data_IF_043964499617
#
_entry.id   IF_043964499617
#
_cell.length_a   1.000
_cell.length_b   1.000
_cell.length_c   1.000
_cell.angle_alpha   90.00
_cell.angle_beta   90.00
_cell.angle_gamma   90.00
#
_symmetry.space_group_name_H-M   'P 1'
#
loop_
_entity.id
_entity.type
_entity.pdbx_description
1 polymer ?
#
# COMPACT_ATOMS: atom_id res chain seq x y z
N UNK A 1 -1.62 11.58 -20.37
CA UNK A 1 -1.07 9.87 -20.19
C UNK A 1 -0.35 9.74 -19.48
N UNK A 2 0.51 10.09 -18.35
CA UNK A 2 1.26 9.77 -17.81
C UNK A 2 0.78 9.26 -16.58
N UNK A 3 -0.77 9.72 -16.37
CA UNK A 3 -1.15 9.27 -14.77
C UNK A 3 -1.90 7.85 -14.96
N UNK A 4 -2.13 7.45 -16.25
CA UNK A 4 -2.75 6.40 -16.18
C UNK A 4 -1.72 5.14 -16.01
N UNK A 5 -0.39 5.40 -16.86
CA UNK A 5 0.58 4.12 -16.40
C UNK A 5 1.13 4.35 -15.10
N UNK A 6 0.59 5.40 -14.32
CA UNK A 6 1.03 5.43 -12.67
C UNK A 6 0.56 4.69 -12.32
N UNK A 7 -1.71 4.84 -12.37
CA UNK A 7 -2.51 4.13 -11.83
C UNK A 7 -2.46 2.82 -12.27
N UNK A 8 -2.15 2.05 -13.52
CA UNK A 8 -1.72 0.70 -13.60
C UNK A 8 -0.48 -0.10 -12.51
N UNK A 9 0.61 0.99 -12.53
CA UNK A 9 1.59 0.43 -11.80
C UNK A 9 1.08 0.03 -10.20
N UNK A 10 0.37 0.89 -9.61
CA UNK A 10 -0.34 1.06 -8.48
C UNK A 10 -1.12 0.05 -8.18
N UNK A 11 -1.92 -0.31 -9.15
CA UNK A 11 -3.18 -1.34 -9.19
C UNK A 11 -2.41 -2.38 -8.76
N UNK A 12 -0.87 -2.99 -10.31
CA UNK A 12 -0.73 -3.84 -10.33
C UNK A 12 0.30 -4.18 -9.42
N UNK A 13 1.04 -3.26 -8.30
CA UNK A 13 1.62 -3.79 -7.34
C UNK A 13 1.07 -3.70 -5.72
N UNK A 14 -0.47 -3.46 -5.93
CA UNK A 14 -1.26 -3.90 -4.56
C UNK A 14 -2.00 -5.20 -5.10
N UNK A 15 -1.90 -5.32 -6.31
CA UNK A 15 -2.53 -6.81 -6.67
C UNK A 15 -1.50 -8.03 -6.25
N UNK A 16 0.22 -7.84 -6.46
CA UNK A 16 1.05 -8.76 -6.28
C UNK A 16 1.45 -8.80 -4.75
N UNK A 17 0.64 -7.42 -3.84
CA UNK A 17 0.77 -7.69 -2.06
C UNK A 17 -0.16 -8.34 -1.75
N UNK A 18 -1.76 -8.13 -1.99
CA UNK A 18 -2.57 -9.03 -1.43
C UNK A 18 -2.55 -10.67 -1.78
N UNK A 19 -2.06 -10.69 -2.91
CA UNK A 19 -1.44 -12.27 -3.42
C UNK A 19 -0.66 -12.64 -2.35
N UNK A 20 0.35 -11.56 -1.97
CA UNK A 20 0.90 -12.21 -0.65
C UNK A 20 2.39 -12.68 -1.37
N UNK A 21 2.47 -12.10 -2.96
CA UNK A 21 3.66 -12.39 -3.55
C UNK A 21 4.76 -11.61 -3.45
N UNK A 22 4.14 -10.20 -3.01
CA UNK A 22 5.69 -9.03 -2.43
C UNK A 22 5.32 -9.04 -0.71
N UNK A 23 6.03 -8.50 -0.29
CA UNK A 23 6.00 -7.41 1.33
C UNK A 23 5.46 -6.31 1.37
N UNK A 24 4.96 -5.94 1.97
CA UNK A 24 4.66 -4.42 2.14
C UNK A 24 5.84 -3.48 2.11
N UNK A 25 6.63 -4.05 2.57
CA UNK A 25 7.98 -2.79 2.31
C UNK A 25 8.87 -2.88 0.95
N UNK A 26 8.81 -4.31 0.77
CA UNK A 26 8.88 -4.09 -0.82
C UNK A 26 8.05 -3.23 -1.50
N UNK A 27 6.66 -3.29 -1.69
CA UNK A 27 5.29 -2.65 -1.86
C UNK A 27 5.92 -0.73 -1.97
N UNK A 28 6.31 -0.70 -0.66
CA UNK A 28 6.84 1.31 -0.37
C UNK A 28 8.33 1.28 -1.61
N UNK A 29 8.54 0.48 -1.49
CA UNK A 29 10.07 0.32 -2.08
C UNK A 29 9.55 1.21 -3.69
N UNK A 30 9.18 0.16 -4.18
CA UNK A 30 8.39 0.10 -5.93
C UNK A 30 7.41 1.13 -6.02
N UNK A 31 7.09 2.16 -5.12
CA UNK A 31 5.78 3.50 -5.10
C UNK A 31 6.85 4.36 -4.39
N UNK A 32 7.81 3.96 -4.08
CA UNK A 32 8.47 5.15 -3.05
C UNK A 32 7.55 5.79 -2.35
N UNK A 33 6.53 5.05 -1.72
CA UNK A 33 5.79 5.66 -0.63
C UNK A 33 5.64 4.78 0.59
N UNK A 34 5.37 5.60 1.54
CA UNK A 34 5.05 5.18 3.25
C UNK A 34 4.23 3.69 2.75
N UNK A 35 4.03 2.87 4.05
CA UNK A 35 3.06 1.90 4.37
C UNK A 35 1.62 2.83 4.27
N UNK A 36 1.98 3.51 5.03
CA UNK A 36 0.29 4.50 4.91
C UNK A 36 -0.32 4.61 3.47
N UNK A 37 0.80 5.32 2.55
CA UNK A 37 0.29 5.67 1.51
C UNK A 37 -0.24 4.11 0.77
N UNK A 38 0.36 2.89 1.08
CA UNK A 38 0.14 2.04 0.55
C UNK A 38 -1.68 1.25 0.82
N UNK A 39 -1.75 1.55 2.56
CA UNK A 39 -2.33 1.45 2.43
C UNK A 39 -4.30 1.79 2.33
N UNK A 40 -4.15 3.51 2.29
CA UNK A 40 -4.99 4.55 1.61
C UNK A 40 -5.20 4.13 0.28
N UNK A 41 -4.14 3.65 -0.59
CA UNK A 41 -4.81 3.54 -1.80
C UNK A 41 -4.98 2.00 -2.04
N UNK A 42 -4.95 0.64 -1.17
CA UNK A 42 -5.45 -0.10 -1.57
C UNK A 42 -7.12 0.36 -1.48
N UNK A 43 -7.40 0.99 -0.27
CA UNK A 43 -8.62 1.37 0.00
C UNK A 43 -9.83 1.86 -0.91
N UNK A 44 -8.86 3.30 -1.45
CA UNK A 44 -8.97 3.37 -2.83
C UNK A 44 -9.47 2.65 -3.93
N UNK A 45 -8.81 1.87 -4.15
CA UNK A 45 -8.67 0.76 -5.27
C UNK A 45 -9.70 -0.77 -4.68
N UNK A 46 -10.27 -0.73 -3.53
CA UNK A 46 -11.30 -1.77 -2.66
C UNK A 46 -10.17 -2.73 -2.99
N UNK A 47 -8.86 -3.12 -2.74
CA UNK A 47 -8.26 -4.05 -2.79
C UNK A 47 -7.87 -4.13 -1.27
N UNK A 48 -8.33 -5.81 -1.20
CA UNK A 48 -7.99 -5.88 0.40
C UNK A 48 -6.46 -6.58 0.73
N UNK A 49 -5.81 -5.99 1.84
CA UNK A 49 -4.28 -6.41 1.44
C UNK A 49 -4.39 -7.62 3.06
N UNK A 50 -4.80 -8.68 2.17
CA UNK A 50 -4.13 -9.90 3.03
C UNK A 50 -3.43 -9.88 4.04
N UNK A 51 -2.58 -8.77 5.14
CA UNK A 51 -2.44 -9.50 6.41
C UNK A 51 -2.50 -7.98 7.28
N UNK A 52 -3.14 -8.00 8.79
CA UNK A 52 -3.14 -7.46 9.82
C UNK A 52 -3.12 -5.90 9.45
N UNK A 53 -4.89 -5.53 9.69
CA UNK A 53 -5.54 -4.18 10.11
C UNK A 53 -4.79 -3.85 11.54
N UNK A 54 -4.18 -4.24 12.30
CA UNK A 54 -3.28 -3.99 13.71
C UNK A 54 -2.39 -3.84 12.97
N UNK A 55 -1.40 -3.51 12.22
CA UNK A 55 -0.20 -3.17 11.34
C UNK A 55 -0.40 -1.76 11.04
N UNK A 56 -1.31 -1.41 10.45
CA UNK A 56 -2.33 0.37 10.18
C UNK A 56 -2.48 0.72 11.09
N UNK A 57 -2.97 0.08 12.12
CA UNK A 57 -3.77 0.80 13.73
C UNK A 57 -2.07 1.12 14.50
N UNK A 58 -0.81 0.47 14.51
CA UNK A 58 0.26 0.96 14.68
C UNK A 58 0.95 1.97 13.98
N UNK A 59 0.77 1.99 12.58
CA UNK A 59 1.54 3.14 12.24
C UNK A 59 0.65 4.45 12.11
N UNK A 60 -0.81 4.32 12.24
CA UNK A 60 -0.63 6.05 12.95
C UNK A 60 -0.92 6.34 13.65
N UNK A 61 -0.41 5.38 15.43
CA UNK A 61 0.10 5.90 16.48
C UNK A 61 1.28 6.42 16.39
N UNK A 62 2.17 6.19 15.54
CA UNK A 62 3.54 6.47 15.65
C UNK A 62 3.52 7.72 14.76
N UNK A 63 2.73 8.07 13.77
CA UNK A 63 2.40 9.50 13.16
C UNK A 63 1.47 10.68 13.90
N UNK A 64 0.68 9.95 14.95
CA UNK A 64 0.00 11.41 15.86
C UNK A 64 1.04 11.52 17.25
N UNK A 65 2.06 10.86 17.31
CA UNK A 65 3.40 11.03 18.28
C UNK A 65 4.74 11.89 18.28
N UNK A 66 4.62 12.21 16.50
CA UNK A 66 5.59 13.35 16.11
C UNK A 66 5.17 14.53 16.02
#
# INVERSE_FOLDING_TARGET
>A
MRQIIYEGAEEYVLKLLAEGRISLSYACDILDRSPFYIYELARRHNIELGSDENFYKEGQKILKSS
#
